data_IF_834105756946
#
_entry.id   IF_834105756946
#
_cell.length_a   1.000
_cell.length_b   1.000
_cell.length_c   1.000
_cell.angle_alpha   90.00
_cell.angle_beta   90.00
_cell.angle_gamma   90.00
#
_symmetry.space_group_name_H-M   'P 1'
#
loop_
_entity.id
_entity.type
_entity.pdbx_description
1 polymer ?
#
# COMPACT_ATOMS: atom_id res chain seq x y z
N UNK A 1 -11.51 -21.15 -20.42
CA UNK A 1 -10.56 -21.11 -19.17
C UNK A 1 -10.87 -19.27 -19.22
N UNK A 2 -12.01 -19.26 -17.90
CA UNK A 2 -12.09 -17.22 -18.01
C UNK A 2 -11.12 -16.92 -17.14
N UNK A 3 -10.90 -16.15 -17.03
CA UNK A 3 -8.92 -15.12 -16.89
C UNK A 3 -9.67 -14.26 -16.10
N UNK A 4 -9.56 -14.59 -14.87
CA UNK A 4 -10.70 -13.74 -13.51
C UNK A 4 -9.17 -12.70 -13.06
N UNK A 5 -9.07 -11.65 -14.12
CA UNK A 5 -7.95 -10.89 -13.79
C UNK A 5 -8.52 -10.03 -12.19
N UNK A 6 -9.85 -10.23 -11.67
CA UNK A 6 -10.33 -9.90 -10.48
C UNK A 6 -9.58 -10.42 -9.35
N UNK A 7 -8.92 -12.28 -9.65
CA UNK A 7 -8.23 -12.29 -8.47
C UNK A 7 -7.21 -11.83 -7.78
N UNK A 8 -7.01 -11.22 -8.90
CA UNK A 8 -5.56 -11.38 -8.91
C UNK A 8 -4.79 -9.60 -8.02
N UNK A 9 -6.03 -9.25 -7.88
CA UNK A 9 -5.59 -7.84 -7.23
C UNK A 9 -6.18 -7.16 -6.48
N UNK A 10 -6.95 -7.86 -5.37
CA UNK A 10 -7.84 -7.53 -4.07
C UNK A 10 -6.38 -7.11 -3.56
N UNK A 11 -6.00 -5.62 -3.29
CA UNK A 11 -5.43 -4.62 -2.21
C UNK A 11 -6.56 -4.58 -1.56
N UNK A 12 -6.33 -4.83 -0.20
CA UNK A 12 -7.25 -4.20 1.10
C UNK A 12 -6.45 -3.00 1.94
N UNK A 13 -7.03 -1.83 1.77
CA UNK A 13 -6.77 -0.95 2.39
C UNK A 13 -7.11 -0.49 4.04
N UNK A 14 -6.60 -0.87 5.45
CA UNK A 14 -6.94 -0.45 6.49
C UNK A 14 -6.29 1.07 6.57
N UNK A 15 -6.62 2.05 7.48
CA UNK A 15 -6.22 3.07 7.80
C UNK A 15 -6.60 3.13 9.10
N UNK A 16 -5.15 2.94 9.88
CA UNK A 16 -4.87 3.02 11.71
C UNK A 16 -4.18 4.29 12.21
N UNK A 17 -4.41 4.23 12.87
CA UNK A 17 -3.93 5.82 13.75
C UNK A 17 -3.23 6.55 13.19
N UNK A 18 -2.04 5.88 12.83
CA UNK A 18 -0.23 6.46 12.75
C UNK A 18 -0.05 6.09 11.37
N UNK A 19 -0.71 4.93 10.37
CA UNK A 19 -0.59 4.63 9.43
C UNK A 19 -1.32 4.06 8.42
N UNK A 20 -1.36 3.93 7.27
CA UNK A 20 -2.28 3.35 6.14
C UNK A 20 -1.50 1.81 5.89
N UNK A 21 -2.23 1.10 6.32
CA UNK A 21 -1.83 -0.31 6.03
C UNK A 21 -2.53 -0.98 4.38
N UNK A 22 -1.56 -1.39 3.85
CA UNK A 22 -1.70 -2.14 2.40
C UNK A 22 -1.98 -3.38 2.62
N UNK A 23 -2.68 -4.64 2.34
CA UNK A 23 -2.48 -5.88 2.08
C UNK A 23 -3.01 -6.22 0.93
N UNK A 24 -1.94 -7.13 0.39
CA UNK A 24 -1.60 -8.24 -1.02
C UNK A 24 -1.63 -9.11 -0.54
N UNK A 25 -2.22 -10.15 -1.49
CA UNK A 25 -2.63 -11.31 -1.18
C UNK A 25 -1.69 -11.77 -2.81
N UNK A 26 -0.62 -12.55 -2.59
CA UNK A 26 0.44 -12.90 -3.77
C UNK A 26 0.69 -14.43 -3.48
N UNK A 27 0.27 -15.35 -4.94
CA UNK A 27 0.52 -16.28 -5.55
C UNK A 27 1.63 -16.69 -5.47
N UNK A 28 2.45 -17.53 -4.04
CA UNK A 28 3.82 -17.98 -4.45
C UNK A 28 3.75 -19.35 -5.28
N UNK A 29 4.02 -19.45 -6.16
CA UNK A 29 4.06 -20.68 -7.12
C UNK A 29 5.35 -21.76 -6.84
N UNK A 30 6.24 -21.33 -6.80
CA UNK A 30 7.45 -22.35 -6.27
C UNK A 30 7.83 -22.64 -5.06
N UNK A 31 7.03 -21.63 -3.96
CA UNK A 31 7.03 -22.54 -2.80
C UNK A 31 5.54 -23.26 -2.39
N UNK A 32 4.88 -23.36 -3.41
CA UNK A 32 3.42 -24.56 -3.36
C UNK A 32 2.54 -23.34 -2.33
N UNK A 33 2.95 -21.57 -2.05
CA UNK A 33 1.83 -21.47 -1.00
C UNK A 33 0.88 -20.72 -1.71
N UNK A 34 -0.52 -21.04 -1.87
CA UNK A 34 -1.34 -20.72 -2.19
C UNK A 34 -2.24 -18.75 -2.74
N UNK A 35 -2.16 -18.35 -1.59
CA UNK A 35 -2.02 -17.01 -1.12
C UNK A 35 -1.15 -16.37 -0.19
N UNK A 36 -0.16 -16.03 -0.36
CA UNK A 36 0.62 -15.36 0.76
C UNK A 36 0.54 -13.93 1.20
N UNK A 37 0.03 -13.52 2.48
CA UNK A 37 -0.04 -12.22 2.88
C UNK A 37 1.02 -11.34 2.68
N UNK A 38 0.82 -10.35 1.96
CA UNK A 38 1.95 -8.92 2.06
C UNK A 38 1.51 -7.91 2.49
N UNK A 39 2.05 -6.97 3.72
CA UNK A 39 1.40 -6.29 4.42
C UNK A 39 2.41 -4.99 3.85
N UNK A 40 1.86 -3.98 4.00
CA UNK A 40 3.18 -2.77 3.41
C UNK A 40 2.28 -1.66 4.16
N UNK A 41 2.88 -1.00 5.54
CA UNK A 41 2.86 0.18 6.16
C UNK A 41 3.14 1.35 5.44
N UNK A 42 2.48 2.86 5.58
CA UNK A 42 2.56 3.79 4.89
C UNK A 42 2.35 4.69 6.21
N UNK A 43 3.45 5.10 6.25
CA UNK A 43 3.34 6.53 7.33
C UNK A 43 3.70 7.82 6.79
N UNK A 44 2.34 8.68 7.32
CA UNK A 44 2.92 10.05 6.83
C UNK A 44 3.86 10.88 7.10
N UNK A 45 4.65 11.27 6.11
CA UNK A 45 5.86 11.90 6.64
C UNK A 45 5.99 13.42 6.87
N UNK A 46 5.02 14.39 5.74
CA UNK A 46 4.71 15.26 5.59
C UNK A 46 4.17 16.07 4.64
N UNK A 47 3.47 17.09 4.70
CA UNK A 47 2.04 17.43 3.47
C UNK A 47 3.77 18.07 2.31
N UNK A 48 3.36 18.11 1.11
CA UNK A 48 4.15 18.22 0.56
C UNK A 48 3.39 19.41 -0.77
N UNK A 49 2.10 19.64 -0.45
CA UNK A 49 1.47 20.36 -1.40
C UNK A 49 -0.03 20.19 -1.38
N UNK A 50 -0.95 21.39 -1.78
CA UNK A 50 -2.29 21.63 -1.84
C UNK A 50 -2.61 21.93 -3.44
N UNK A 51 -3.73 20.28 -4.22
CA UNK A 51 -3.93 20.58 -5.24
C UNK A 51 -5.54 21.34 -4.71
N UNK A 52 -6.07 21.77 -6.22
CA UNK A 52 -7.33 22.09 -5.99
C UNK A 52 -8.57 20.91 -5.98
N UNK A 53 -8.40 19.96 -5.16
CA UNK A 53 -9.06 19.36 -4.27
C UNK A 53 -8.97 18.63 -3.22
N UNK A 54 -7.49 18.98 -2.65
CA UNK A 54 -7.74 18.54 -1.15
C UNK A 54 -6.07 18.42 -1.09
N UNK A 55 -5.18 18.37 -0.24
CA UNK A 55 -4.10 18.33 0.04
C UNK A 55 -3.47 16.67 -0.59
N UNK A 56 -1.93 17.43 -0.60
CA UNK A 56 -1.07 15.97 -1.22
C UNK A 56 -0.15 15.23 -0.04
N UNK A 57 -0.07 14.66 0.78
CA UNK A 57 0.66 14.19 1.70
C UNK A 57 1.96 13.03 1.05
N UNK A 58 3.17 13.51 1.55
CA UNK A 58 4.05 12.41 1.58
C UNK A 58 4.08 11.37 2.31
N UNK A 59 3.94 10.05 1.92
CA UNK A 59 3.65 8.83 2.44
C UNK A 59 5.12 8.04 2.14
N UNK A 60 5.57 7.07 3.62
CA UNK A 60 6.40 6.67 2.83
C UNK A 60 6.67 4.69 3.53
N UNK A 61 7.44 3.89 3.25
CA UNK A 61 7.44 2.83 3.92
C UNK A 61 8.69 2.61 4.63
N UNK A 62 8.36 1.93 5.98
CA UNK A 62 9.55 2.39 6.74
C UNK A 62 10.13 0.44 7.12
N UNK A 63 11.49 0.62 6.50
CA UNK A 63 12.23 -1.47 7.16
C UNK A 63 13.28 -0.54 7.95
N UNK A 64 13.24 -0.77 9.56
CA UNK A 64 13.76 -0.28 10.75
C UNK A 64 13.83 1.35 10.46
N UNK A 65 14.83 2.29 10.40
CA UNK A 65 14.98 3.56 10.70
C UNK A 65 14.88 3.98 8.89
N UNK A 66 15.08 3.26 7.72
CA UNK A 66 15.39 3.42 6.64
C UNK A 66 13.93 3.63 6.22
N UNK A 67 13.90 4.87 5.10
CA UNK A 67 12.84 4.87 4.30
C UNK A 67 12.88 3.69 3.17
N UNK A 68 12.32 3.15 2.88
CA UNK A 68 12.77 2.25 1.63
C UNK A 68 11.74 2.46 0.50
N UNK A 69 10.51 3.30 0.37
CA UNK A 69 9.70 3.56 -0.20
C UNK A 69 8.68 4.51 -0.35
N UNK A 70 8.73 5.39 -1.67
CA UNK A 70 7.49 6.66 -1.23
C UNK A 70 6.63 7.06 -2.39
N UNK A 71 5.83 7.84 -1.78
CA UNK A 71 4.43 7.53 -2.55
C UNK A 71 3.94 9.26 -2.09
N UNK A 72 3.48 9.80 -3.26
CA UNK A 72 2.67 10.77 -2.87
C UNK A 72 1.10 10.51 -2.55
N UNK A 73 0.21 10.75 -1.73
CA UNK A 73 -1.03 10.35 -1.22
C UNK A 73 -2.32 11.94 -1.37
N UNK A 74 -2.85 11.79 -2.55
CA UNK A 74 -3.87 13.28 -2.34
C UNK A 74 -4.67 12.30 -1.66
N UNK A 75 -5.26 13.43 -0.23
CA UNK A 75 -6.42 13.57 0.68
C UNK A 75 -7.83 14.23 -0.10
N UNK A 76 -9.07 13.93 0.06
CA UNK A 76 -10.13 14.45 -0.34
C UNK A 76 -11.33 14.35 0.16
#
# INVERSE_FOLDING_TARGET
>A
MDWDLIEHFKIEVQFCDDHVLHVEYVTDHIRGLRKARLERRWYTKQHIGNGSFGDVLLQVQREGHRDIADRAVKVI
#
